data_IF_277231609943
#
_entry.id   IF_277231609943
#
_cell.length_a   1.000
_cell.length_b   1.000
_cell.length_c   1.000
_cell.angle_alpha   90.00
_cell.angle_beta   90.00
_cell.angle_gamma   90.00
#
_symmetry.space_group_name_H-M   'P 1'
#
loop_
_entity.id
_entity.type
_entity.pdbx_description
1 polymer ?
#
# COMPACT_ATOMS: atom_id res chain seq x y z
N UNK A 1 -18.19 -27.68 -36.11
CA UNK A 1 -16.89 -27.97 -35.79
C UNK A 1 -16.14 -26.26 -36.02
N UNK A 2 -16.16 -25.75 -36.59
CA UNK A 2 -15.82 -24.09 -36.62
C UNK A 2 -15.96 -23.55 -35.25
N UNK A 3 -17.53 -23.32 -34.49
CA UNK A 3 -17.73 -22.38 -34.00
C UNK A 3 -16.90 -22.94 -32.44
N UNK A 4 -16.58 -24.34 -32.10
CA UNK A 4 -15.47 -24.91 -30.76
C UNK A 4 -14.12 -24.44 -31.48
N UNK A 5 -13.51 -24.04 -32.32
CA UNK A 5 -12.22 -23.43 -33.06
C UNK A 5 -12.25 -21.99 -32.23
N UNK A 6 -13.02 -21.28 -32.41
CA UNK A 6 -13.28 -19.91 -32.41
C UNK A 6 -12.93 -19.72 -30.91
N UNK A 7 -13.80 -20.08 -29.81
CA UNK A 7 -13.82 -19.90 -28.18
C UNK A 7 -12.20 -20.61 -27.72
N UNK A 8 -11.74 -21.60 -28.24
CA UNK A 8 -10.37 -21.99 -27.89
C UNK A 8 -9.32 -20.84 -28.06
N UNK A 9 -9.52 -20.13 -29.38
CA UNK A 9 -8.61 -19.19 -29.93
C UNK A 9 -8.81 -17.91 -29.22
N UNK A 10 -10.02 -17.67 -28.85
CA UNK A 10 -10.52 -16.48 -27.95
C UNK A 10 -10.22 -16.49 -26.33
N UNK A 11 -10.06 -17.75 -25.98
CA UNK A 11 -9.37 -17.90 -24.33
C UNK A 11 -7.84 -18.10 -24.40
N UNK A 12 -7.25 -18.48 -25.61
CA UNK A 12 -5.72 -18.22 -25.62
C UNK A 12 -4.85 -17.00 -25.74
N UNK A 13 -5.59 -16.10 -26.38
CA UNK A 13 -5.68 -14.77 -26.92
C UNK A 13 -6.22 -14.17 -25.12
N UNK A 14 -7.13 -14.27 -24.54
CA UNK A 14 -7.27 -13.42 -23.49
C UNK A 14 -6.82 -14.05 -22.32
N UNK A 15 -5.89 -15.42 -21.99
CA UNK A 15 -5.10 -15.79 -21.27
C UNK A 15 -3.80 -15.00 -21.92
N UNK A 16 -3.33 -14.87 -23.06
CA UNK A 16 -1.81 -14.29 -23.45
C UNK A 16 -1.96 -12.60 -23.08
N UNK A 17 -3.16 -11.91 -23.33
CA UNK A 17 -3.21 -10.35 -22.91
C UNK A 17 -2.88 -10.19 -21.62
N UNK A 18 -4.12 -11.29 -20.63
CA UNK A 18 -3.72 -11.23 -18.99
C UNK A 18 -2.55 -11.44 -18.32
N UNK A 19 -1.76 -12.35 -19.30
CA UNK A 19 -0.23 -12.80 -18.83
C UNK A 19 0.72 -11.12 -18.95
N UNK A 20 0.25 -10.73 -20.77
CA UNK A 20 1.03 -9.57 -20.56
C UNK A 20 0.75 -8.05 -19.70
N UNK A 21 -0.29 -8.15 -19.53
CA UNK A 21 -0.56 -7.07 -18.30
C UNK A 21 -0.25 -6.94 -17.46
N UNK A 22 -0.01 -8.14 -16.67
CA UNK A 22 0.70 -8.87 -15.66
C UNK A 22 1.91 -7.99 -15.52
N UNK A 23 2.56 -8.19 -16.11
CA UNK A 23 4.42 -8.02 -16.46
C UNK A 23 4.16 -6.60 -16.51
N UNK A 24 3.41 -5.21 -16.51
CA UNK A 24 3.52 -4.10 -16.75
C UNK A 24 3.05 -3.49 -15.19
N UNK A 25 2.30 -4.40 -14.96
CA UNK A 25 1.91 -3.94 -12.77
C UNK A 25 3.02 -3.75 -11.62
N UNK A 26 2.95 -2.36 -11.16
CA UNK A 26 4.00 -1.92 -10.37
C UNK A 26 3.85 -2.38 -9.18
N UNK A 27 2.65 -3.15 -8.90
CA UNK A 27 2.23 -3.43 -7.51
C UNK A 27 2.18 -5.27 -8.13
N UNK A 28 3.24 -5.92 -6.38
CA UNK A 28 3.60 -7.08 -6.44
C UNK A 28 2.15 -7.83 -6.19
N UNK A 29 1.25 -7.72 -5.59
CA UNK A 29 -0.69 -7.95 -5.68
C UNK A 29 -0.86 -7.77 -6.76
N UNK A 30 -1.10 -7.31 -7.74
CA UNK A 30 -1.81 -6.69 -8.94
C UNK A 30 -0.79 -8.27 -9.69
N UNK A 31 0.39 -8.01 -10.08
CA UNK A 31 1.03 -8.73 -10.91
C UNK A 31 1.30 -10.07 -10.73
N UNK A 32 1.32 -10.47 -9.27
CA UNK A 32 0.59 -12.31 -9.35
C UNK A 32 -1.24 -12.51 -9.44
N UNK A 33 -1.69 -11.88 -9.02
CA UNK A 33 -2.90 -11.54 -9.44
C UNK A 33 -3.67 -11.92 -11.14
N UNK A 34 -3.13 -10.79 -11.79
CA UNK A 34 -3.39 -11.12 -13.25
C UNK A 34 -2.61 -11.90 -13.58
N UNK A 35 -1.17 -12.61 -13.39
CA UNK A 35 -0.35 -13.53 -13.80
C UNK A 35 -1.41 -15.11 -13.44
N UNK A 36 -1.74 -14.95 -12.02
CA UNK A 36 -2.84 -16.05 -11.72
C UNK A 36 -3.90 -16.57 -12.77
N UNK A 37 -4.47 -15.42 -12.92
CA UNK A 37 -5.88 -15.50 -14.05
C UNK A 37 -5.46 -16.07 -15.25
N UNK A 38 -4.48 -15.14 -15.72
CA UNK A 38 -3.88 -15.88 -17.43
C UNK A 38 -3.29 -17.20 -17.40
N UNK A 39 -2.98 -17.53 -16.49
CA UNK A 39 -2.27 -18.75 -16.36
C UNK A 39 -3.21 -20.03 -16.15
N UNK A 40 -4.53 -19.17 -15.25
CA UNK A 40 -5.54 -20.66 -15.29
C UNK A 40 -6.27 -20.18 -16.23
N UNK A 41 -6.57 -19.19 -17.32
CA UNK A 41 -7.33 -19.31 -18.24
C UNK A 41 -6.16 -20.07 -19.63
N UNK A 42 -4.81 -20.17 -19.59
CA UNK A 42 -4.20 -20.80 -20.25
C UNK A 42 -4.00 -22.09 -20.17
N UNK A 43 -3.43 -22.65 -19.04
CA UNK A 43 -3.99 -23.95 -18.27
C UNK A 43 -5.45 -24.87 -19.30
N UNK A 44 -6.31 -24.03 -18.43
CA UNK A 44 -8.07 -24.85 -19.75
C UNK A 44 -7.61 -24.99 -20.61
N UNK A 45 -7.06 -23.56 -21.81
CA UNK A 45 -6.55 -23.74 -23.07
C UNK A 45 -5.81 -24.61 -23.09
N UNK A 46 -4.84 -24.81 -22.84
CA UNK A 46 -3.54 -26.32 -23.28
C UNK A 46 -4.04 -27.73 -23.04
N UNK A 47 -4.74 -27.91 -22.28
CA UNK A 47 -5.92 -29.00 -22.01
C UNK A 47 -6.80 -29.01 -23.21
N UNK A 48 -7.54 -28.36 -23.26
CA UNK A 48 -8.56 -27.99 -24.06
C UNK A 48 -8.53 -28.76 -25.67
N UNK A 49 -7.14 -28.42 -26.09
CA UNK A 49 -6.46 -28.19 -27.43
C UNK A 49 -5.49 -28.93 -27.35
N UNK A 50 -5.75 -30.02 -26.65
CA UNK A 50 -5.36 -31.47 -26.54
C UNK A 50 -3.13 -31.47 -26.50
N UNK A 51 -3.20 -29.82 -25.96
CA UNK A 51 -1.64 -29.66 -25.73
C UNK A 51 -1.09 -29.90 -24.37
N UNK A 52 -1.09 -31.05 -23.46
CA UNK A 52 -1.01 -31.38 -22.17
C UNK A 52 0.25 -30.29 -21.13
N UNK A 53 1.34 -30.13 -22.09
CA UNK A 53 2.50 -28.92 -21.99
C UNK A 53 2.20 -28.09 -21.01
N UNK A 54 1.76 -27.51 -22.49
CA UNK A 54 1.13 -25.88 -22.26
C UNK A 54 0.32 -26.05 -20.61
N UNK A 55 -1.07 -27.01 -20.72
CA UNK A 55 -1.76 -26.71 -19.43
C UNK A 55 -0.91 -27.16 -18.47
N UNK A 56 -0.03 -27.96 -18.10
CA UNK A 56 0.71 -28.31 -17.23
C UNK A 56 2.02 -27.56 -16.81
N UNK A 57 2.29 -26.21 -17.38
CA UNK A 57 3.30 -25.48 -17.17
C UNK A 57 2.83 -24.46 -17.21
N UNK A 58 1.17 -24.11 -17.48
CA UNK A 58 0.73 -22.66 -16.84
C UNK A 58 0.02 -23.17 -15.24
N UNK A 59 -0.42 -24.84 -14.73
CA UNK A 59 -1.26 -25.08 -13.84
C UNK A 59 0.48 -25.22 -12.57
N UNK A 60 1.53 -25.27 -13.21
CA UNK A 60 2.54 -24.90 -11.99
C UNK A 60 2.44 -23.40 -11.83
N UNK A 61 2.64 -22.62 -13.00
CA UNK A 61 2.31 -20.50 -12.42
C UNK A 61 1.42 -20.76 -11.37
N UNK A 62 0.02 -21.45 -11.56
CA UNK A 62 -0.96 -21.36 -10.91
C UNK A 62 -0.29 -21.54 -9.56
N UNK A 63 -0.27 -22.70 -8.90
CA UNK A 63 0.26 -23.16 -8.00
C UNK A 63 1.38 -21.80 -7.03
N UNK A 64 2.42 -21.68 -7.95
CA UNK A 64 3.75 -20.57 -7.74
C UNK A 64 2.63 -19.32 -7.28
N UNK A 65 1.84 -18.79 -8.19
CA UNK A 65 1.51 -16.95 -8.44
C UNK A 65 0.32 -17.12 -7.00
N UNK A 66 -0.17 -18.71 -6.23
CA UNK A 66 -0.74 -18.84 -5.22
C UNK A 66 0.18 -18.77 -3.98
N UNK A 67 1.09 -19.88 -4.26
CA UNK A 67 1.82 -19.57 -2.50
C UNK A 67 2.80 -18.30 -2.55
N UNK A 68 2.78 -17.69 -3.39
CA UNK A 68 2.96 -15.97 -3.33
C UNK A 68 2.24 -15.32 -2.50
N UNK A 69 1.05 -14.83 -3.31
CA UNK A 69 -0.07 -14.34 -2.61
C UNK A 69 -0.41 -14.46 -1.33
N UNK A 70 -0.29 -15.85 -1.00
CA UNK A 70 -0.43 -16.48 0.52
C UNK A 70 0.58 -15.75 1.09
N UNK A 71 2.01 -16.13 1.01
CA UNK A 71 3.37 -15.44 1.54
C UNK A 71 2.97 -13.78 1.67
N UNK A 72 2.90 -12.96 0.82
CA UNK A 72 2.32 -11.89 0.71
C UNK A 72 1.40 -11.43 1.78
N UNK A 73 0.08 -11.92 1.71
CA UNK A 73 -0.79 -11.54 2.86
C UNK A 73 -0.61 -11.86 4.36
N UNK A 74 0.39 -13.41 4.50
CA UNK A 74 0.72 -13.79 5.29
C UNK A 74 2.12 -12.79 6.27
N UNK A 75 2.73 -12.03 5.07
CA UNK A 75 3.63 -11.02 5.43
C UNK A 75 3.46 -9.59 6.24
N UNK A 76 1.94 -9.05 6.11
CA UNK A 76 1.78 -8.44 7.10
C UNK A 76 1.95 -8.16 8.17
N UNK A 77 2.54 -8.84 8.86
CA UNK A 77 3.68 -9.17 10.11
C UNK A 77 4.73 -8.67 10.13
N UNK A 78 5.58 -8.54 9.18
CA UNK A 78 6.65 -7.51 8.94
C UNK A 78 6.92 -6.77 8.90
N UNK A 79 6.03 -5.01 9.17
CA UNK A 79 6.01 -4.12 9.15
C UNK A 79 6.58 -3.91 10.54
N UNK A 80 7.19 -2.42 10.51
CA UNK A 80 7.82 -2.23 11.86
C UNK A 80 7.83 -0.78 11.89
N UNK A 81 7.13 0.28 12.52
CA UNK A 81 7.40 1.40 12.81
C UNK A 81 8.81 2.02 13.65
N UNK A 82 9.71 2.54 13.57
CA UNK A 82 10.60 3.20 14.36
C UNK A 82 10.92 4.91 13.99
N UNK A 83 10.49 5.29 15.17
CA UNK A 83 10.49 6.80 15.66
C UNK A 83 12.05 7.05 14.85
N UNK A 84 12.40 8.57 14.58
CA UNK A 84 13.39 8.56 13.62
C UNK A 84 13.30 10.43 14.84
N UNK A 85 14.53 11.19 14.24
CA UNK A 85 14.10 12.71 14.68
C UNK A 85 13.83 13.07 13.42
N UNK A 86 13.76 14.53 13.37
CA UNK A 86 13.21 15.33 12.10
C UNK A 86 14.81 15.96 11.75
N UNK A 87 15.63 15.44 12.42
CA UNK A 87 16.79 16.02 11.53
C UNK A 87 17.72 14.69 10.91
N UNK A 88 17.09 13.32 10.66
CA UNK A 88 17.96 12.33 10.50
C UNK A 88 17.89 12.32 9.47
N UNK A 89 19.46 12.18 8.57
CA UNK A 89 19.62 12.45 7.32
C UNK A 89 19.08 11.67 6.07
N UNK A 90 18.84 10.21 6.64
CA UNK A 90 18.28 9.43 5.49
C UNK A 90 16.70 9.67 5.76
N UNK A 91 16.16 10.54 6.66
CA UNK A 91 15.03 10.59 6.43
C UNK A 91 14.43 11.98 5.14
N UNK A 92 15.46 13.21 5.20
CA UNK A 92 15.57 13.89 4.28
C UNK A 92 15.82 13.58 2.99
N UNK A 93 16.94 12.46 3.16
CA UNK A 93 17.20 11.82 1.82
C UNK A 93 16.18 10.94 1.14
N UNK A 94 15.14 10.38 1.84
CA UNK A 94 14.13 9.76 1.26
C UNK A 94 13.04 10.56 0.56
N UNK A 95 12.81 11.71 1.88
CA UNK A 95 11.59 12.60 0.89
C UNK A 95 11.96 13.16 -0.36
N UNK A 96 13.04 13.85 -0.57
CA UNK A 96 13.87 14.30 -1.34
C UNK A 96 14.01 13.40 -2.85
N UNK A 97 13.70 12.01 -2.28
CA UNK A 97 14.07 11.24 -3.55
C UNK A 97 12.38 10.94 -4.10
N UNK A 98 11.66 11.06 -3.49
CA UNK A 98 10.48 10.58 -3.32
C UNK A 98 9.29 11.57 -4.07
N UNK A 99 10.07 13.23 -3.62
CA UNK A 99 9.24 14.42 -3.54
C UNK A 99 8.09 14.52 -4.61
N UNK A 100 8.67 14.10 -5.68
CA UNK A 100 7.78 14.21 -7.06
C UNK A 100 6.11 13.30 -6.77
N UNK A 101 6.50 12.26 -5.86
CA UNK A 101 5.16 11.06 -5.81
C UNK A 101 4.49 11.72 -4.46
N UNK A 102 5.46 12.14 -3.65
CA UNK A 102 4.43 12.47 -2.39
C UNK A 102 3.71 13.65 -2.46
N UNK A 103 4.38 15.00 -3.60
CA UNK A 103 3.57 16.18 -3.91
C UNK A 103 1.90 15.19 -5.14
N UNK A 104 2.50 14.28 -5.66
CA UNK A 104 0.78 13.82 -6.32
C UNK A 104 -0.03 13.84 -5.49
N UNK A 105 0.50 13.10 -4.06
CA UNK A 105 -0.86 12.60 -3.57
C UNK A 105 -1.26 13.20 -2.25
N UNK A 106 0.28 14.41 -1.89
CA UNK A 106 -0.27 15.22 -0.88
C UNK A 106 0.52 16.31 -1.36
N UNK A 107 -0.80 17.51 -2.09
CA UNK A 107 0.07 18.83 -2.74
C UNK A 107 0.68 20.01 -1.44
N UNK A 108 -0.54 20.06 -0.47
CA UNK A 108 0.08 20.60 0.55
C UNK A 108 1.10 20.21 1.17
N UNK A 109 1.96 19.16 1.06
CA UNK A 109 2.90 18.99 2.30
C UNK A 109 4.55 19.94 1.63
N UNK A 110 4.43 20.27 2.84
CA UNK A 110 6.12 21.22 3.32
C UNK A 110 6.92 20.66 4.00
N UNK A 111 7.74 20.33 3.06
CA UNK A 111 8.98 19.66 4.44
C UNK A 111 9.86 20.81 5.10
N UNK A 112 9.09 22.25 5.14
CA UNK A 112 9.62 23.23 5.97
C UNK A 112 8.90 22.52 7.66
N UNK A 113 8.38 21.92 7.60
CA UNK A 113 7.96 21.32 9.12
C UNK A 113 8.90 20.13 9.22
N UNK A 114 9.79 19.63 8.88
CA UNK A 114 10.69 19.21 9.14
C UNK A 114 12.13 20.24 10.37
N UNK A 115 12.32 21.25 9.44
CA UNK A 115 12.92 22.29 9.97
C UNK A 115 12.29 23.41 10.84
N UNK A 116 11.25 23.65 10.83
CA UNK A 116 10.69 24.58 11.99
C UNK A 116 11.64 24.08 13.44
N UNK A 117 12.44 24.83 14.09
CA UNK A 117 12.40 24.41 15.94
C UNK A 117 11.16 24.63 16.32
N UNK A 118 10.34 25.40 16.18
CA UNK A 118 9.53 25.48 17.58
C UNK A 118 8.67 24.60 17.63
N UNK A 119 8.32 23.93 16.02
CA UNK A 119 7.30 22.71 15.82
C UNK A 119 8.10 21.48 16.24
N UNK A 120 9.50 21.30 16.01
CA UNK A 120 10.62 20.01 16.09
C UNK A 120 9.86 19.83 17.62
N UNK A 121 9.54 20.26 18.53
CA UNK A 121 9.51 19.58 20.40
C UNK A 121 8.09 18.92 20.26
N UNK A 122 7.49 18.48 19.50
CA UNK A 122 6.17 17.51 19.32
C UNK A 122 6.30 17.31 18.08
N UNK A 123 6.94 17.25 17.38
CA UNK A 123 6.66 16.17 15.90
C UNK A 123 7.19 14.85 16.05
N UNK A 124 6.72 13.95 15.89
CA UNK A 124 6.55 12.87 15.31
C UNK A 124 6.69 12.52 14.57
N UNK A 125 7.98 11.74 13.99
CA UNK A 125 8.24 11.06 12.47
C UNK A 125 8.50 9.38 12.99
N UNK A 126 7.76 8.80 12.09
CA UNK A 126 8.25 7.11 12.04
C UNK A 126 8.26 6.87 10.40
N UNK A 127 9.54 6.25 10.30
CA UNK A 127 9.75 5.44 9.00
C UNK A 127 8.99 4.02 9.14
N UNK A 128 8.43 3.39 8.53
CA UNK A 128 8.06 2.16 8.29
C UNK A 128 8.77 1.37 7.45
N UNK A 129 9.45 0.32 7.77
CA UNK A 129 9.99 -0.53 7.66
C UNK A 129 9.30 -1.83 7.14
N UNK A 130 9.58 -2.77 5.80
CA UNK A 130 9.29 -3.93 5.28
C UNK A 130 10.84 -4.57 5.47
N UNK A 131 10.88 -5.57 6.67
CA UNK A 131 12.49 -6.17 5.93
C UNK A 131 13.80 -5.66 6.07
N UNK A 132 13.49 -4.50 6.79
CA UNK A 132 14.77 -3.69 6.71
C UNK A 132 14.83 -2.45 5.77
N UNK A 133 14.25 -2.78 4.89
CA UNK A 133 13.84 -1.63 3.88
C UNK A 133 12.83 -0.76 4.42
N UNK A 134 13.22 0.99 4.37
CA UNK A 134 12.16 1.60 4.13
C UNK A 134 10.81 1.60 3.38
N UNK A 135 9.73 1.34 3.56
CA UNK A 135 8.58 1.15 2.93
C UNK A 135 7.69 2.72 2.84
N UNK A 136 7.81 3.73 3.69
CA UNK A 136 7.59 5.02 3.94
C UNK A 136 7.51 5.52 5.48
N UNK A 137 7.07 6.81 5.17
CA UNK A 137 6.73 7.84 6.23
C UNK A 137 5.74 8.27 6.61
N UNK A 138 5.51 8.41 8.49
CA UNK A 138 4.90 8.83 8.86
C UNK A 138 5.16 9.99 9.82
N UNK A 139 4.59 10.90 8.90
CA UNK A 139 5.04 12.57 10.06
C UNK A 139 4.00 13.17 10.81
N UNK A 140 3.97 13.89 11.36
CA UNK A 140 2.71 14.48 12.38
C UNK A 140 3.13 15.28 13.57
N UNK A 141 2.24 16.32 13.75
CA UNK A 141 2.69 17.11 15.14
C UNK A 141 1.95 16.23 16.31
N UNK A 142 2.15 16.53 17.33
CA UNK A 142 1.29 15.99 18.43
C UNK A 142 0.73 17.24 19.18
N UNK A 143 -0.51 17.60 19.67
CA UNK A 143 -0.81 18.76 20.14
C UNK A 143 -1.88 18.43 21.44
N UNK A 144 -1.30 18.37 22.51
CA UNK A 144 -2.07 17.77 23.89
C UNK A 144 -2.02 15.73 23.57
N UNK A 145 -3.22 15.18 23.31
CA UNK A 145 -4.06 13.84 23.05
C UNK A 145 -4.31 13.78 21.49
N UNK A 146 -3.77 14.46 20.52
CA UNK A 146 -4.30 14.94 18.87
C UNK A 146 -2.55 14.51 18.90
N UNK A 147 -2.60 13.94 17.45
CA UNK A 147 -1.77 13.22 16.37
C UNK A 147 -2.43 14.28 14.67
N UNK A 148 -1.75 15.41 14.47
CA UNK A 148 -2.15 15.87 13.32
C UNK A 148 -1.30 15.16 12.74
N UNK A 149 -1.75 14.31 11.55
CA UNK A 149 -0.98 13.71 10.29
C UNK A 149 -0.82 15.19 9.34
N UNK A 150 0.39 14.81 8.89
CA UNK A 150 1.04 16.20 7.91
C UNK A 150 1.52 15.39 6.43
N UNK A 151 2.32 14.05 7.07
CA UNK A 151 2.46 12.71 5.65
C UNK A 151 2.12 11.51 6.17
N UNK A 152 1.37 10.72 5.52
CA UNK A 152 1.56 9.42 5.40
C UNK A 152 1.74 8.98 4.31
N UNK A 153 3.03 8.79 3.88
CA UNK A 153 3.37 8.01 2.23
C UNK A 153 4.06 6.81 2.46
N UNK A 154 3.26 6.14 1.66
CA UNK A 154 3.83 4.76 1.41
C UNK A 154 4.43 4.61 0.06
N UNK A 155 6.08 4.22 -0.08
CA UNK A 155 6.25 3.97 -2.01
C UNK A 155 5.65 2.72 -2.63
N UNK A 156 5.39 3.03 -3.87
CA UNK A 156 4.50 2.42 -4.62
C UNK A 156 4.65 0.65 -4.48
N UNK A 157 5.52 0.12 -4.27
CA UNK A 157 6.18 -0.85 -4.20
C UNK A 157 5.23 -1.84 -2.79
N UNK A 158 5.02 -0.83 -1.60
CA UNK A 158 4.57 -1.28 -0.58
C UNK A 158 3.33 -0.78 -0.32
N UNK A 159 2.59 -0.05 -1.14
CA UNK A 159 0.92 0.19 -0.63
C UNK A 159 0.08 -0.73 -0.53
N UNK A 160 0.21 -1.85 -1.11
CA UNK A 160 -0.72 -2.94 -1.48
C UNK A 160 -0.45 -3.97 -0.45
N UNK A 161 0.61 -3.63 0.52
CA UNK A 161 0.77 -4.67 1.31
C UNK A 161 0.30 -4.12 3.24
N UNK A 162 -0.52 -3.51 2.96
CA UNK A 162 -1.62 -3.43 4.12
C UNK A 162 -0.27 -2.71 5.34
N UNK A 163 0.52 -1.64 4.81
CA UNK A 163 1.13 -0.97 5.43
C UNK A 163 0.33 0.48 6.74
N UNK A 164 -0.73 1.01 5.84
CA UNK A 164 -1.42 1.67 6.42
C UNK A 164 -2.65 0.65 7.77
N UNK A 165 -3.04 -0.52 7.66
CA UNK A 165 -3.64 -1.30 8.45
C UNK A 165 -2.85 -1.38 9.83
N UNK A 166 -1.06 -1.96 9.57
CA UNK A 166 -0.13 -2.06 10.56
C UNK A 166 0.15 -0.40 11.43
N UNK A 167 -0.04 0.69 10.84
CA UNK A 167 0.19 1.48 11.01
C UNK A 167 -0.90 2.09 12.08
N UNK A 168 -2.21 2.27 11.69
CA UNK A 168 -3.10 2.39 12.13
C UNK A 168 -3.97 1.84 12.86
N UNK A 169 -3.67 0.35 13.20
CA UNK A 169 -4.28 -0.64 13.88
C UNK A 169 -3.58 -1.38 14.84
N UNK A 170 -2.23 -2.13 14.05
CA UNK A 170 -1.43 -2.36 15.10
C UNK A 170 -0.21 -1.58 16.02
N UNK A 171 0.34 -0.60 15.26
CA UNK A 171 0.88 0.14 15.76
C UNK A 171 0.30 1.23 16.67
N UNK A 172 -0.92 1.05 16.60
CA UNK A 172 -1.75 1.64 17.88
C UNK A 172 -1.13 1.63 19.28
N UNK A 173 -1.10 1.14 19.67
CA UNK A 173 -0.22 1.04 21.23
C UNK A 173 0.55 1.52 21.49
N UNK A 174 1.77 1.75 20.24
CA UNK A 174 2.60 2.51 20.49
C UNK A 174 2.66 4.30 20.80
N UNK A 175 1.37 4.28 20.27
CA UNK A 175 0.96 5.82 20.14
C UNK A 175 -0.16 6.04 21.28
N UNK A 176 -0.82 5.19 21.71
CA UNK A 176 -0.79 5.22 23.46
C UNK A 176 0.18 5.45 24.11
N UNK A 177 0.69 4.78 24.19
CA UNK A 177 2.04 4.96 25.16
C UNK A 177 2.78 6.33 24.88
N UNK A 178 2.20 7.03 24.23
CA UNK A 178 2.38 8.20 24.27
C UNK A 178 2.02 9.15 24.03
N UNK A 179 0.46 8.69 24.33
CA UNK A 179 -0.42 9.78 25.01
C UNK A 179 -1.19 10.26 23.99
N UNK A 180 -1.17 9.38 22.77
CA UNK A 180 -2.04 9.97 21.58
C UNK A 180 -3.42 9.18 21.73
N UNK A 181 -4.45 9.93 21.84
CA UNK A 181 -6.03 9.56 21.77
C UNK A 181 -6.37 9.59 20.94
N UNK A 182 -6.54 10.22 19.74
CA UNK A 182 -6.59 11.33 18.42
C UNK A 182 -5.77 11.12 17.12
N UNK A 183 -6.42 10.74 16.48
CA UNK A 183 -5.30 11.19 15.00
C UNK A 183 -6.66 11.89 13.98
N UNK A 184 -6.25 12.91 13.20
CA UNK A 184 -6.53 13.91 12.39
C UNK A 184 -6.10 13.89 11.51
N UNK A 185 -6.37 13.92 10.22
CA UNK A 185 -5.94 13.51 8.75
C UNK A 185 -6.89 14.96 7.96
N UNK A 186 -6.21 15.92 7.46
CA UNK A 186 -6.84 16.71 6.40
C UNK A 186 -6.62 16.28 5.21
N UNK A 187 -7.33 16.12 4.14
CA UNK A 187 -7.81 16.07 3.02
C UNK A 187 -8.70 16.09 1.80
N UNK A 188 -8.53 16.20 0.74
CA UNK A 188 -10.09 16.79 -0.22
C UNK A 188 -9.99 15.76 -1.39
N UNK A 189 -8.26 14.92 -1.38
CA UNK A 189 -8.27 13.64 -2.22
C UNK A 189 -9.27 12.65 -2.19
N UNK A 190 -9.87 12.11 -3.34
CA UNK A 190 -10.75 10.94 -3.03
C UNK A 190 -10.13 9.60 -2.93
N UNK A 191 -9.18 9.41 -3.54
CA UNK A 191 -8.46 8.25 -3.49
C UNK A 191 -7.56 8.19 -1.68
N UNK A 192 -7.02 9.27 -1.51
CA UNK A 192 -6.99 9.09 0.34
C UNK A 192 -8.39 9.38 0.96
N UNK A 193 -9.29 9.58 0.74
CA UNK A 193 -10.54 10.08 1.88
C UNK A 193 -11.26 8.24 1.70
N UNK A 194 -10.92 7.54 0.45
CA UNK A 194 -11.27 6.10 0.57
C UNK A 194 -10.03 5.21 1.34
N UNK A 195 -8.96 5.32 1.37
CA UNK A 195 -7.85 5.12 2.05
C UNK A 195 -8.09 5.62 4.00
N UNK A 196 -8.35 6.82 4.11
CA UNK A 196 -8.94 6.89 5.41
C UNK A 196 -9.63 6.58 6.04
N UNK A 197 -10.68 6.32 5.32
CA UNK A 197 -12.01 5.06 5.63
C UNK A 197 -11.87 4.04 6.21
N UNK A 198 -10.95 3.49 5.12
CA UNK A 198 -10.66 2.14 5.46
C UNK A 198 -10.06 1.70 6.18
N UNK A 199 -8.88 2.63 7.24
CA UNK A 199 -8.14 3.18 8.13
C UNK A 199 -9.29 3.03 8.95
N UNK A 200 -10.44 3.31 9.07
CA UNK A 200 -11.40 3.57 10.54
C UNK A 200 -11.03 4.96 10.79
N UNK A 201 -10.63 5.73 9.82
CA UNK A 201 -11.13 7.35 9.98
C UNK A 201 -12.82 7.36 9.39
N UNK A 202 -13.04 8.43 10.32
CA UNK A 202 -14.24 9.32 10.18
C UNK A 202 -14.43 10.77 10.00
N UNK A 203 -15.36 11.27 9.15
CA UNK A 203 -15.02 12.93 8.74
C UNK A 203 -15.86 13.09 9.88
N UNK A 204 -14.90 14.88 9.88
CA UNK A 204 -15.90 15.41 11.69
C UNK A 204 -16.86 15.89 11.00
N UNK A 205 -17.81 16.08 12.19
CA UNK A 205 -19.18 16.98 12.14
C UNK A 205 -18.37 18.24 11.96
N UNK A 206 -19.44 19.09 10.44
CA UNK A 206 -19.10 20.07 10.32
C UNK A 206 -17.84 20.56 9.55
N UNK A 207 -17.57 19.64 8.91
CA UNK A 207 -15.99 19.70 7.88
C UNK A 207 -15.99 18.75 6.74
N UNK A 208 -15.49 19.41 5.93
CA UNK A 208 -15.73 18.64 4.55
C UNK A 208 -14.13 17.71 4.46
N UNK A 209 -13.22 18.31 5.00
CA UNK A 209 -12.01 17.52 5.04
C UNK A 209 -11.01 16.91 6.21
N UNK A 210 -11.72 16.99 7.08
CA UNK A 210 -10.98 16.70 8.62
C UNK A 210 -11.76 15.46 8.95
N UNK A 211 -10.69 14.32 8.85
CA UNK A 211 -10.84 13.21 9.12
C UNK A 211 -10.40 12.78 10.63
N UNK A 212 -11.27 12.05 11.14
CA UNK A 212 -10.60 11.89 12.66
C UNK A 212 -10.83 10.08 12.95
N UNK A 213 -9.21 10.23 13.88
CA UNK A 213 -9.85 8.70 14.52
C UNK A 213 -9.29 8.63 15.49
N UNK A 214 -10.83 7.74 16.84
CA UNK A 214 -10.20 8.00 17.96
C UNK A 214 -9.54 6.18 18.27
N UNK A 215 -8.45 6.66 18.82
CA UNK A 215 -7.27 5.46 19.09
C UNK A 215 -7.79 5.13 20.98
N UNK A 216 -8.13 5.91 22.15
CA UNK A 216 -9.09 5.59 23.12
C UNK A 216 -9.66 4.48 23.35
N UNK A 217 -9.37 3.25 23.86
CA UNK A 217 -9.76 2.57 24.45
C UNK A 217 -8.96 1.29 24.08
#
# INVERSE_FOLDING_TARGET
MLCNFIWYELLGFAGSILLAISLIMNSINKLRLYSLIGALVFSVYGFAIGVPLVGLLNAFIVCVDIYYLIKIHSANAAFKAIEVQASDPYLNYFIQYHIKDIKAFFPGFDDSVLTDEDGKKNLLVFLLLKDAAVAGVLIGVKNNHILYVHLDYVTIEYRDLGSGEFFYKTNVKSLKEKGIQQIISKTEDKAHIKYLKKMGFDLQPNSRKVYVKNIST
#
